data_IF_648858584161
#
_entry.id   IF_648858584161
#
_cell.length_a   1.000
_cell.length_b   1.000
_cell.length_c   1.000
_cell.angle_alpha   90.00
_cell.angle_beta   90.00
_cell.angle_gamma   90.00
#
_symmetry.space_group_name_H-M   'P 1'
#
loop_
_entity.id
_entity.type
_entity.pdbx_description
1 polymer ?
#
# COMPACT_ATOMS: atom_id res chain seq x y z
N UNK A 1 -22.69 28.48 -14.87
CA UNK A 1 -21.11 28.33 -14.75
C UNK A 1 -20.39 28.88 -14.04
N UNK A 2 -21.21 28.74 -12.92
CA UNK A 2 -21.24 29.46 -11.69
C UNK A 2 -20.67 30.60 -10.91
N UNK A 3 -19.01 30.58 -11.13
CA UNK A 3 -18.26 30.99 -10.41
C UNK A 3 -16.90 32.10 -11.69
N UNK A 4 -17.43 31.89 -13.10
CA UNK A 4 -16.11 32.13 -13.74
C UNK A 4 -15.44 31.48 -13.62
N UNK A 5 -15.05 30.94 -12.97
CA UNK A 5 -13.82 29.37 -12.46
C UNK A 5 -13.49 28.28 -13.75
N UNK A 6 -12.28 28.56 -14.72
CA UNK A 6 -12.23 27.63 -15.79
C UNK A 6 -12.10 26.17 -15.62
N UNK A 7 -12.43 25.21 -16.45
CA UNK A 7 -12.86 23.85 -16.12
C UNK A 7 -11.38 23.38 -15.49
N UNK A 8 -10.56 23.69 -15.92
CA UNK A 8 -9.26 23.05 -15.51
C UNK A 8 -8.91 23.68 -14.40
N UNK A 9 -9.54 24.85 -13.86
CA UNK A 9 -8.93 25.43 -12.11
C UNK A 9 -10.65 24.92 -11.32
N UNK A 10 -11.65 24.26 -11.50
CA UNK A 10 -12.19 23.70 -11.21
C UNK A 10 -11.91 22.48 -10.66
N UNK A 11 -11.39 21.77 -11.33
CA UNK A 11 -10.92 19.85 -11.32
C UNK A 11 -10.05 20.57 -10.32
N UNK A 12 -8.66 20.97 -10.38
CA UNK A 12 -7.59 21.08 -9.46
C UNK A 12 -8.01 21.50 -7.73
N UNK A 13 -8.77 22.58 -8.07
CA UNK A 13 -9.42 23.06 -6.87
C UNK A 13 -10.80 22.71 -5.56
N UNK A 14 -11.45 21.64 -7.14
CA UNK A 14 -12.33 21.11 -6.00
C UNK A 14 -12.31 19.26 -6.15
N UNK A 15 -12.07 19.23 -7.47
CA UNK A 15 -12.76 17.89 -7.85
C UNK A 15 -10.97 16.98 -7.42
N UNK A 16 -9.36 17.78 -7.90
CA UNK A 16 -8.70 17.09 -7.06
C UNK A 16 -8.66 16.55 -5.89
N UNK A 17 -8.86 17.93 -4.87
CA UNK A 17 -8.65 17.87 -3.58
C UNK A 17 -9.42 16.65 -2.80
N UNK A 18 -10.70 16.95 -3.28
CA UNK A 18 -11.70 15.96 -3.01
C UNK A 18 -11.61 14.55 -3.30
N UNK A 19 -11.10 13.80 -4.43
CA UNK A 19 -10.89 12.50 -4.75
C UNK A 19 -9.29 12.44 -3.96
N UNK A 20 -8.69 13.53 -3.72
CA UNK A 20 -7.22 13.25 -3.53
C UNK A 20 -7.31 11.68 -2.17
N UNK A 21 -8.14 12.11 -0.89
CA UNK A 21 -7.60 10.99 0.07
C UNK A 21 -8.20 9.14 -0.46
N UNK A 22 -9.22 9.22 -1.99
CA UNK A 22 -9.03 8.08 -2.45
C UNK A 22 -7.67 7.47 -3.73
N UNK A 23 -7.05 8.76 -4.34
CA UNK A 23 -6.14 8.36 -5.12
C UNK A 23 -5.35 7.74 -4.55
N UNK A 24 -4.74 8.34 -2.61
CA UNK A 24 -3.93 7.86 -1.95
C UNK A 24 -4.14 6.50 -1.37
N UNK A 25 -5.57 6.08 -1.42
CA UNK A 25 -5.63 4.68 -0.84
C UNK A 25 -5.57 3.98 -1.64
N UNK A 26 -6.00 4.44 -3.28
CA UNK A 26 -5.63 3.40 -4.47
C UNK A 26 -4.05 3.37 -4.61
N UNK A 27 -3.13 4.18 -4.18
CA UNK A 27 -1.74 4.55 -4.58
C UNK A 27 -1.10 3.59 -3.91
N UNK A 28 -1.73 3.75 -2.54
CA UNK A 28 -1.06 2.60 -1.22
C UNK A 28 -1.37 0.95 -1.76
N UNK A 29 -2.76 1.00 -2.36
CA UNK A 29 -3.06 -0.14 -1.99
C UNK A 29 -2.35 -0.85 -3.53
N UNK A 30 -2.21 -0.41 -4.61
CA UNK A 30 -1.60 -1.04 -5.79
C UNK A 30 -0.18 -1.00 -5.85
N UNK A 31 0.58 -0.47 -4.93
CA UNK A 31 2.14 -0.53 -4.48
C UNK A 31 1.94 -1.32 -3.63
N UNK A 32 1.16 -1.75 -2.87
CA UNK A 32 1.02 -3.38 -1.55
C UNK A 32 0.99 -4.39 -2.59
N UNK A 33 0.33 -4.23 -3.35
CA UNK A 33 -0.51 -5.61 -4.19
C UNK A 33 1.14 -5.36 -5.67
N UNK A 34 2.05 -4.63 -5.68
CA UNK A 34 2.59 -4.89 -7.12
C UNK A 34 3.98 -5.49 -6.12
N UNK A 35 3.93 -5.35 -4.69
CA UNK A 35 5.50 -5.30 -3.92
C UNK A 35 5.42 -7.30 -3.68
N UNK A 36 3.87 -7.64 -3.30
CA UNK A 36 3.72 -9.20 -3.17
C UNK A 36 3.73 -10.22 -4.53
N UNK A 37 3.81 -9.49 -5.70
CA UNK A 37 3.88 -10.37 -6.99
C UNK A 37 5.73 -10.46 -7.10
N UNK A 38 5.77 -11.90 -6.80
CA UNK A 38 7.11 -12.70 -6.68
C UNK A 38 7.19 -13.35 -7.75
N UNK A 39 6.44 -13.24 -8.63
CA UNK A 39 6.05 -14.45 -9.77
C UNK A 39 6.27 -13.37 -11.03
N UNK A 40 5.78 -12.24 -10.98
CA UNK A 40 6.10 -11.34 -12.10
C UNK A 40 7.40 -11.01 -11.74
N UNK A 41 8.02 -10.21 -10.76
CA UNK A 41 9.23 -10.03 -10.90
C UNK A 41 10.31 -10.89 -11.21
N UNK A 42 10.49 -12.03 -10.73
CA UNK A 42 10.84 -13.60 -10.65
C UNK A 42 11.27 -13.53 -12.81
N UNK A 43 10.26 -13.46 -13.89
CA UNK A 43 9.97 -13.64 -15.03
C UNK A 43 10.44 -12.39 -15.58
N UNK A 44 10.11 -11.44 -15.01
CA UNK A 44 10.38 -9.71 -15.52
C UNK A 44 12.03 -8.89 -15.49
N UNK A 45 12.20 -9.69 -14.52
CA UNK A 45 13.61 -8.97 -13.62
C UNK A 45 15.07 -9.32 -14.71
N UNK A 46 14.90 -10.37 -15.12
CA UNK A 46 15.89 -10.99 -16.00
C UNK A 46 17.31 -11.09 -14.97
N UNK A 47 18.34 -9.95 -15.49
CA UNK A 47 19.42 -10.20 -14.94
C UNK A 47 19.25 -9.53 -13.14
N UNK A 48 18.37 -8.40 -12.78
CA UNK A 48 18.45 -7.63 -12.10
C UNK A 48 17.67 -8.71 -10.95
N UNK A 49 18.41 -8.31 -9.38
CA UNK A 49 17.75 -8.90 -8.11
C UNK A 49 17.00 -7.87 -7.65
N UNK A 50 15.99 -8.09 -7.56
CA UNK A 50 14.74 -7.67 -6.88
C UNK A 50 14.77 -8.04 -5.27
N UNK A 51 14.26 -7.54 -4.40
CA UNK A 51 14.39 -8.01 -3.04
C UNK A 51 13.15 -9.44 -2.87
N UNK A 52 12.16 -9.23 -3.66
CA UNK A 52 11.47 -10.66 -2.97
C UNK A 52 12.40 -11.93 -3.89
N UNK A 53 12.85 -12.12 -5.51
CA UNK A 53 13.74 -12.51 -5.60
C UNK A 53 15.07 -12.86 -5.06
N UNK A 54 16.11 -12.31 -4.48
CA UNK A 54 16.84 -11.83 -3.40
C UNK A 54 16.19 -13.26 -2.32
N UNK A 55 15.40 -12.87 -2.21
CA UNK A 55 15.20 -13.16 -0.58
C UNK A 55 14.31 -15.27 -0.79
N UNK A 56 13.99 -15.56 -2.06
CA UNK A 56 14.09 -16.83 -2.90
C UNK A 56 15.06 -17.40 -2.95
N UNK A 57 15.87 -16.52 -3.76
CA UNK A 57 17.45 -17.19 -4.50
C UNK A 57 18.25 -17.88 -3.44
N UNK A 58 17.84 -17.28 -1.71
CA UNK A 58 18.97 -17.40 -0.90
C UNK A 58 17.98 -18.54 0.21
N UNK A 59 17.04 -19.08 -0.33
CA UNK A 59 16.52 -20.50 0.33
C UNK A 59 16.98 -21.32 0.08
N UNK A 60 17.96 -21.50 -1.31
CA UNK A 60 18.03 -22.53 -1.94
C UNK A 60 19.47 -22.89 -1.13
N UNK A 61 20.05 -21.90 -0.40
CA UNK A 61 21.34 -22.17 0.51
C UNK A 61 20.79 -22.44 1.88
N UNK A 62 21.16 -23.98 2.52
CA UNK A 62 21.09 -24.11 3.68
C UNK A 62 21.73 -23.55 4.64
N UNK A 63 22.97 -22.57 4.27
CA UNK A 63 23.24 -22.05 5.22
C UNK A 63 22.98 -20.69 5.56
N UNK A 64 22.32 -19.97 4.36
CA UNK A 64 21.69 -18.84 4.46
C UNK A 64 20.00 -18.69 5.35
N UNK A 65 19.74 -19.68 5.07
CA UNK A 65 18.46 -20.03 5.51
C UNK A 65 17.55 -19.19 6.72
N UNK A 66 18.64 -18.93 8.28
CA UNK A 66 18.53 -17.97 9.09
C UNK A 66 18.21 -16.62 8.99
N UNK A 67 19.09 -16.32 7.80
CA UNK A 67 18.85 -14.48 7.76
C UNK A 67 17.77 -14.53 6.83
N UNK A 68 17.09 -15.41 6.06
CA UNK A 68 16.17 -14.98 5.57
C UNK A 68 14.83 -15.35 5.93
N UNK A 69 15.02 -16.42 6.97
CA UNK A 69 13.86 -16.47 7.88
C UNK A 69 13.71 -15.40 8.97
N UNK A 70 14.92 -14.17 9.45
CA UNK A 70 15.07 -13.46 10.17
C UNK A 70 14.07 -12.09 9.04
N UNK A 71 14.85 -11.94 8.07
CA UNK A 71 14.41 -10.64 6.93
C UNK A 71 13.05 -11.24 7.08
N UNK A 72 11.83 -12.34 6.61
CA UNK A 72 11.03 -12.64 6.76
C UNK A 72 10.09 -12.35 7.77
N UNK A 73 10.05 -12.71 9.10
CA UNK A 73 10.06 -12.46 10.09
C UNK A 73 9.83 -10.50 10.28
N UNK A 74 10.93 -10.18 9.56
CA UNK A 74 10.54 -8.50 10.07
C UNK A 74 9.45 -7.75 9.30
N UNK A 75 9.70 -8.49 8.03
CA UNK A 75 8.35 -7.97 7.01
C UNK A 75 7.13 -8.40 7.09
N UNK A 76 6.89 -9.52 7.72
CA UNK A 76 5.67 -9.91 8.39
C UNK A 76 5.28 -9.03 10.03
N UNK A 77 6.18 -8.59 11.05
CA UNK A 77 5.92 -7.89 12.20
C UNK A 77 5.72 -6.33 11.39
N UNK A 78 6.15 -5.83 10.80
CA UNK A 78 5.97 -4.69 9.78
C UNK A 78 4.65 -4.58 9.50
N UNK A 79 4.33 -5.33 8.55
CA UNK A 79 2.81 -5.58 8.28
C UNK A 79 1.90 -5.80 9.08
N UNK A 80 2.23 -6.67 10.16
CA UNK A 80 1.00 -6.82 11.19
C UNK A 80 0.94 -4.93 11.84
N UNK A 81 2.19 -4.39 12.00
CA UNK A 81 1.89 -3.32 12.80
C UNK A 81 1.43 -2.44 11.94
N UNK A 82 1.50 -2.33 10.49
CA UNK A 82 1.21 -1.28 9.38
C UNK A 82 -0.44 -1.80 9.73
N UNK A 83 -1.22 -3.01 9.47
CA UNK A 83 -2.33 -3.27 9.50
C UNK A 83 -3.07 -3.21 10.82
N UNK A 84 -2.84 -3.35 11.89
CA UNK A 84 -3.15 -2.96 13.20
C UNK A 84 -3.13 -1.32 13.55
N UNK A 85 -2.38 -0.84 13.18
CA UNK A 85 -2.43 0.65 12.61
C UNK A 85 -3.63 1.38 12.03
N UNK A 86 -3.63 0.66 10.87
CA UNK A 86 -4.24 1.40 9.58
C UNK A 86 -6.17 0.25 10.52
N UNK A 87 -6.53 -0.08 11.00
CA UNK A 87 -7.57 -0.68 11.69
C UNK A 87 -7.94 0.22 13.04
N UNK A 88 -6.64 0.75 13.68
CA UNK A 88 -6.88 1.30 14.90
C UNK A 88 -7.29 2.78 14.82
N UNK A 89 -6.56 3.21 13.56
CA UNK A 89 -7.06 4.56 12.95
C UNK A 89 -8.39 4.55 12.31
N UNK A 90 -8.45 3.74 11.70
CA UNK A 90 -10.23 3.31 11.22
C UNK A 90 -11.44 2.79 11.99
N UNK A 91 -10.66 2.72 13.47
CA UNK A 91 -11.83 2.52 14.74
C UNK A 91 -12.18 3.47 14.86
N UNK A 92 -11.32 4.54 15.20
CA UNK A 92 -11.37 6.23 16.03
C UNK A 92 -11.84 6.98 14.79
N UNK A 93 -11.39 6.93 13.47
CA UNK A 93 -12.39 7.65 12.48
C UNK A 93 -13.66 7.17 12.46
N UNK A 94 -14.40 6.44 12.60
CA UNK A 94 -15.70 5.69 12.80
C UNK A 94 -15.73 6.24 14.20
N UNK A 95 -16.20 7.84 14.30
CA UNK A 95 -16.87 8.77 15.25
C UNK A 95 -18.57 7.94 14.67
N UNK A 96 -18.95 7.83 15.82
CA UNK A 96 -20.42 7.53 15.45
C UNK A 96 -21.44 8.89 14.52
N UNK A 97 -21.44 8.51 12.94
CA UNK A 97 -21.83 9.69 12.45
C UNK A 97 -23.30 9.05 12.66
N UNK A 98 -24.04 10.01 13.35
CA UNK A 98 -25.55 10.44 14.12
C UNK A 98 -26.50 9.04 13.41
N UNK A 99 -26.76 8.30 14.10
CA UNK A 99 -28.67 8.69 14.04
C UNK A 99 -28.86 9.40 14.24
N UNK A 100 -29.28 10.51 13.79
CA UNK A 100 -30.22 11.75 13.37
C UNK A 100 -31.47 10.79 12.83
N UNK A 101 -32.13 10.33 13.62
CA UNK A 101 -33.58 10.89 13.94
C UNK A 101 -34.67 10.20 13.00
N UNK A 102 -35.75 9.77 13.60
CA UNK A 102 -37.14 9.37 12.97
C UNK A 102 -36.97 8.52 11.59
#
# INVERSE_FOLDING_TARGET
LDLGEGVVQTFLRITLPLAWPGILASVLLTFTISFDEFILAFFLAGNEVTLPIYIWSQLRFPNRLPMVLSLGACVLVFSFFIVTFSEVMRRRGVGPQGGAAI
#
